data_IF_050409878141
#
_entry.id   IF_050409878141
#
_cell.length_a   1.000
_cell.length_b   1.000
_cell.length_c   1.000
_cell.angle_alpha   90.00
_cell.angle_beta   90.00
_cell.angle_gamma   90.00
#
_symmetry.space_group_name_H-M   'P 1'
#
loop_
_entity.id
_entity.type
_entity.pdbx_description
1 polymer ?
#
# COMPACT_ATOMS: atom_id res chain seq x y z
N UNK A 1 6.58 -5.50 21.37
CA UNK A 1 7.00 -4.16 21.47
C UNK A 1 5.82 -3.65 22.37
N UNK A 2 6.69 -2.96 23.93
CA UNK A 2 5.97 -2.33 24.78
C UNK A 2 4.96 -1.44 24.08
N UNK A 3 4.00 -0.82 24.38
CA UNK A 3 2.90 0.18 23.98
C UNK A 3 3.61 1.07 23.69
N UNK A 4 4.56 1.94 24.65
CA UNK A 4 5.36 2.79 24.16
C UNK A 4 6.32 3.02 23.11
N UNK A 5 6.94 2.17 23.30
CA UNK A 5 7.94 1.53 21.71
C UNK A 5 6.86 1.14 21.09
N UNK A 6 6.00 0.73 20.68
CA UNK A 6 4.89 0.40 19.26
C UNK A 6 4.18 2.06 19.09
N UNK A 7 4.26 2.59 20.03
CA UNK A 7 3.37 4.23 19.68
C UNK A 7 4.93 4.97 18.97
N UNK A 8 6.09 4.87 19.39
CA UNK A 8 7.52 5.48 19.33
C UNK A 8 7.44 5.27 17.75
N UNK A 9 7.59 4.12 17.24
CA UNK A 9 7.95 3.56 15.87
C UNK A 9 6.60 4.01 14.81
N UNK A 10 5.64 3.52 15.58
CA UNK A 10 4.31 4.43 14.14
C UNK A 10 4.73 6.00 14.43
N UNK A 11 5.09 6.57 15.03
CA UNK A 11 5.43 8.07 14.89
C UNK A 11 6.07 8.07 14.11
N UNK A 12 6.88 7.37 13.95
CA UNK A 12 8.58 7.23 13.03
C UNK A 12 7.90 7.03 11.29
N UNK A 13 7.03 5.90 11.41
CA UNK A 13 6.35 5.50 10.22
C UNK A 13 5.18 6.63 9.88
N UNK A 14 4.88 7.38 10.41
CA UNK A 14 3.39 8.21 10.07
C UNK A 14 4.81 9.47 9.39
N UNK A 15 5.63 9.84 10.03
CA UNK A 15 6.39 11.47 9.29
C UNK A 15 7.41 11.08 9.26
N UNK A 16 8.60 10.32 9.02
CA UNK A 16 9.71 10.13 8.87
C UNK A 16 9.68 9.13 7.00
N UNK A 17 9.02 7.79 7.40
CA UNK A 17 8.54 7.28 6.19
C UNK A 17 7.71 7.79 5.87
N UNK A 18 7.28 8.97 5.69
CA UNK A 18 5.91 9.81 5.14
C UNK A 18 4.39 9.02 5.01
N UNK A 19 4.02 8.12 5.68
CA UNK A 19 3.54 6.82 6.11
C UNK A 19 2.18 8.04 5.45
N UNK A 20 1.90 8.79 6.82
CA UNK A 20 0.64 9.46 7.12
C UNK A 20 0.05 10.18 5.59
N UNK A 21 0.99 10.23 4.48
CA UNK A 21 0.34 11.36 3.18
C UNK A 21 -0.66 10.38 2.57
N UNK A 22 -0.59 9.09 2.42
CA UNK A 22 -1.57 8.75 2.09
C UNK A 22 -2.82 8.17 2.40
N UNK A 23 -2.91 8.83 3.90
CA UNK A 23 -4.03 8.77 4.91
C UNK A 23 -4.91 10.57 4.77
N UNK A 24 -4.20 11.60 4.08
CA UNK A 24 -4.63 12.51 4.36
C UNK A 24 -6.50 12.80 3.60
N UNK A 25 -7.11 13.55 3.99
CA UNK A 25 -8.42 13.52 3.66
C UNK A 25 -8.65 13.14 2.07
N UNK A 26 -7.53 14.01 1.17
CA UNK A 26 -7.91 14.10 -0.29
C UNK A 26 -7.44 12.51 -0.65
N UNK A 27 -7.07 12.08 -0.12
CA UNK A 27 -6.36 10.79 -0.38
C UNK A 27 -5.29 11.03 -1.88
N UNK A 28 -4.97 11.80 -2.35
CA UNK A 28 -3.92 12.21 -3.30
C UNK A 28 -3.19 11.14 -3.24
N UNK A 29 -2.75 11.04 -2.25
CA UNK A 29 -0.73 10.07 -2.73
C UNK A 29 -1.47 8.59 -2.75
N UNK A 30 -2.54 7.87 -2.08
CA UNK A 30 -3.05 6.72 -2.11
C UNK A 30 -3.53 6.86 -4.26
N UNK A 31 -4.37 8.00 -4.64
CA UNK A 31 -4.57 7.83 -5.95
C UNK A 31 -3.73 7.65 -6.60
N UNK A 32 -2.25 8.29 -6.64
CA UNK A 32 -0.97 8.30 -6.85
C UNK A 32 -0.30 6.62 -6.32
N UNK A 33 -0.32 6.17 -5.81
CA UNK A 33 -0.40 4.97 -5.22
C UNK A 33 -0.92 3.66 -6.42
N UNK A 34 -2.17 4.18 -6.75
CA UNK A 34 -3.31 3.65 -7.51
C UNK A 34 -2.41 3.40 -8.96
N UNK A 35 -2.46 4.91 -9.06
CA UNK A 35 -2.11 4.82 -11.02
C UNK A 35 -0.72 4.55 -11.16
N UNK A 36 0.22 4.36 -10.63
CA UNK A 36 1.57 3.69 -10.31
C UNK A 36 1.30 1.63 -10.43
N UNK A 37 0.24 1.11 -9.85
CA UNK A 37 0.11 0.14 -10.24
C UNK A 37 -0.08 -0.35 -11.46
N UNK A 38 -1.04 0.30 -11.83
CA UNK A 38 -1.78 0.58 -12.57
C UNK A 38 -0.56 0.28 -13.87
N UNK A 39 0.09 1.34 -14.01
CA UNK A 39 1.12 1.52 -14.99
C UNK A 39 2.25 0.54 -14.89
N UNK A 40 2.47 0.18 -14.02
CA UNK A 40 3.28 -1.40 -13.81
C UNK A 40 2.56 -2.45 -13.78
N UNK A 41 1.11 -2.82 -14.03
CA UNK A 41 0.63 -3.81 -14.23
C UNK A 41 0.50 -3.83 -15.91
N UNK A 42 0.59 -2.63 -16.43
CA UNK A 42 0.31 -2.66 -17.80
C UNK A 42 1.98 -3.23 -18.65
N UNK A 43 3.02 -2.46 -17.89
CA UNK A 43 4.39 -2.40 -18.12
C UNK A 43 4.75 -4.39 -17.93
N UNK A 44 4.38 -5.09 -17.25
CA UNK A 44 4.76 -6.26 -16.72
C UNK A 44 4.11 -7.08 -17.19
N UNK A 45 2.65 -7.07 -16.87
CA UNK A 45 1.53 -8.20 -17.19
C UNK A 45 0.31 -7.50 -17.93
N UNK A 46 0.75 -7.27 -18.94
CA UNK A 46 -0.15 -6.56 -20.12
C UNK A 46 -1.06 -7.35 -20.48
N UNK A 47 -1.54 -8.58 -20.49
CA UNK A 47 -2.35 -9.22 -20.67
C UNK A 47 -3.50 -9.24 -19.55
N UNK A 48 -3.13 -9.25 -18.13
CA UNK A 48 -3.77 -8.72 -16.96
C UNK A 48 -4.41 -7.28 -17.05
N UNK A 49 -3.31 -6.58 -17.45
CA UNK A 49 -3.97 -5.19 -17.50
C UNK A 49 -5.35 -4.37 -18.83
N UNK A 50 -5.04 -5.50 -19.90
CA UNK A 50 -5.52 -5.53 -20.54
C UNK A 50 -7.34 -6.16 -20.54
N UNK A 51 -7.09 -7.19 -19.60
CA UNK A 51 -8.39 -7.90 -18.70
C UNK A 51 -9.19 -6.77 -18.40
N UNK A 52 -8.23 -6.02 -17.12
CA UNK A 52 -8.74 -5.39 -15.96
C UNK A 52 -9.37 -4.31 -16.86
N UNK A 53 -8.91 -3.40 -17.94
CA UNK A 53 -9.37 -2.19 -18.72
C UNK A 53 -10.53 -2.76 -19.59
N UNK A 54 -11.03 -3.78 -19.95
CA UNK A 54 -11.92 -4.69 -20.51
C UNK A 54 -12.99 -4.53 -19.74
N UNK A 55 -12.87 -4.55 -18.63
CA UNK A 55 -13.80 -4.65 -17.33
C UNK A 55 -14.35 -3.77 -16.57
N UNK A 56 -13.32 -2.57 -16.79
CA UNK A 56 -13.19 -1.21 -15.82
C UNK A 56 -12.99 -1.72 -14.58
N UNK A 57 -12.08 -2.93 -14.30
CA UNK A 57 -11.61 -3.21 -13.24
C UNK A 57 -10.04 -2.34 -12.52
N UNK A 58 -10.68 -0.97 -12.33
CA UNK A 58 -9.50 0.06 -11.57
C UNK A 58 -8.35 -0.50 -10.55
N UNK A 59 -7.31 -0.33 -9.85
CA UNK A 59 -6.81 -0.65 -9.23
C UNK A 59 -7.36 -0.29 -7.81
N UNK A 60 -7.88 0.89 -7.55
CA UNK A 60 -8.91 1.56 -6.09
C UNK A 60 -9.60 0.53 -6.33
N UNK A 61 -10.50 -0.27 -6.60
CA UNK A 61 -11.32 -1.28 -6.17
C UNK A 61 -10.71 -2.18 -5.19
N UNK A 62 -9.87 -2.96 -5.49
CA UNK A 62 -9.16 -3.74 -5.08
C UNK A 62 -8.07 -3.68 -4.06
N UNK A 63 -6.88 -2.88 -4.59
CA UNK A 63 -5.39 -2.53 -3.89
C UNK A 63 -5.58 -2.08 -2.89
N UNK A 64 -6.63 -0.63 -2.41
CA UNK A 64 -6.81 0.53 -1.56
C UNK A 64 -6.15 -0.09 -0.18
N UNK A 65 -6.92 -1.37 0.03
CA UNK A 65 -6.11 -2.15 1.51
C UNK A 65 -5.16 -2.51 1.42
N UNK A 66 -4.38 -2.75 0.52
CA UNK A 66 -3.12 -3.01 0.60
C UNK A 66 -2.23 -2.07 0.61
N UNK A 67 -2.52 -1.09 0.41
CA UNK A 67 -1.54 0.41 0.82
C UNK A 67 -2.31 1.05 2.28
N UNK A 68 -3.08 0.96 2.63
CA UNK A 68 -3.75 1.91 3.82
C UNK A 68 -3.59 0.51 4.84
N UNK A 69 -3.06 -0.50 4.85
CA UNK A 69 -2.56 -1.21 5.77
C UNK A 69 -1.45 -2.12 5.96
N UNK A 70 -0.90 -1.82 4.82
CA UNK A 70 0.49 -2.50 4.42
C UNK A 70 0.46 -4.12 4.75
N UNK A 71 -0.88 -4.33 4.06
CA UNK A 71 -1.06 -6.00 3.58
C UNK A 71 -1.57 -6.36 4.80
N UNK A 72 -1.49 -5.93 6.50
CA UNK A 72 -1.95 -6.75 7.13
C UNK A 72 -3.66 -7.25 7.86
N UNK A 73 -4.37 -6.72 6.67
CA UNK A 73 -5.78 -7.22 6.68
C UNK A 73 -6.02 -8.05 5.82
N UNK A 74 -4.96 -8.05 4.92
CA UNK A 74 -5.41 -9.40 3.96
C UNK A 74 -3.98 -10.66 3.86
N UNK A 75 -3.02 -10.03 4.48
CA UNK A 75 -2.21 -11.54 4.19
C UNK A 75 -1.71 -11.81 6.21
N UNK A 76 -1.65 -13.21 5.96
CA UNK A 76 -1.35 -13.74 7.43
C UNK A 76 -0.29 -12.80 7.97
N UNK A 77 -0.77 -12.60 9.77
CA UNK A 77 0.40 -11.91 10.11
C UNK A 77 1.91 -12.21 9.91
N UNK A 78 2.28 -13.34 10.32
CA UNK A 78 4.26 -13.64 9.55
C UNK A 78 4.53 -12.74 8.10
N UNK A 79 3.38 -13.16 7.27
CA UNK A 79 3.80 -12.27 5.99
C UNK A 79 3.83 -10.68 5.78
N UNK A 80 2.79 -10.76 6.77
CA UNK A 80 2.90 -9.03 6.65
C UNK A 80 3.80 -8.42 7.61
N UNK A 81 4.08 -8.87 9.06
CA UNK A 81 5.16 -8.56 9.17
C UNK A 81 6.75 -8.58 8.35
N UNK A 82 6.56 -9.50 7.28
CA UNK A 82 7.78 -9.11 6.88
C UNK A 82 7.93 -8.23 5.46
N UNK A 83 6.38 -7.84 5.19
CA UNK A 83 6.31 -6.52 4.11
C UNK A 83 6.56 -5.09 5.29
N UNK A 84 6.04 -5.63 6.53
CA UNK A 84 6.87 -4.34 7.53
C UNK A 84 8.38 -4.01 7.54
N UNK A 85 8.90 -5.42 7.67
CA UNK A 85 10.38 -5.26 7.94
C UNK A 85 11.16 -4.76 6.74
N UNK A 86 10.53 -4.74 5.70
CA UNK A 86 10.75 -4.52 4.16
C UNK A 86 10.69 -2.65 4.13
N UNK A 87 9.76 -2.61 4.51
CA UNK A 87 9.11 -0.84 4.31
C UNK A 87 10.14 -0.34 5.16
N UNK A 88 10.22 -1.10 6.14
CA UNK A 88 11.04 -0.15 7.03
C UNK A 88 12.75 0.37 6.72
N UNK A 89 12.97 -0.78 5.85
CA UNK A 89 14.65 -0.84 5.95
C UNK A 89 15.28 0.17 4.67
N UNK A 90 13.90 -0.02 3.62
CA UNK A 90 13.78 0.73 1.92
C UNK A 90 13.78 2.19 2.41
#
# INVERSE_FOLDING_TARGET
LPELDAFAVLVQLMNEYRLREIYKPAMVELGVCMYQLEQLLAEHLPEIYTHFVSHSFAPSLYASAWFLTLFSTVLPITMATRVMDFFIIE
#
